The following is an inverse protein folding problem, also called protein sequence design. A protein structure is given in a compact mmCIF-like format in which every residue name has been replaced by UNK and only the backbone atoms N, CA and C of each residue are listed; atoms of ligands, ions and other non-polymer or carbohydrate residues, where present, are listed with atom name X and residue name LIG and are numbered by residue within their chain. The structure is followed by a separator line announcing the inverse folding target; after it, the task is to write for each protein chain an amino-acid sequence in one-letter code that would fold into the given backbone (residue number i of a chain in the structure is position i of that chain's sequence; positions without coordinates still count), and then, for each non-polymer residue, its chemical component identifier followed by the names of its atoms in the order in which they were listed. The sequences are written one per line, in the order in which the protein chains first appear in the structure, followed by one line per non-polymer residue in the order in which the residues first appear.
data_IF_045502931054
#
_entry.id   IF_045502931054
#
_cell.length_a   1.000
_cell.length_b   1.000
_cell.length_c   1.000
_cell.angle_alpha   90.00
_cell.angle_beta   90.00
_cell.angle_gamma   90.00
#
_symmetry.space_group_name_H-M   'P 1'
#
loop_
_entity.id
_entity.type
_entity.pdbx_description
1 polymer ?
#
# COMPACT_ATOMS: atom_id res chain seq x y z
N UNK A 1 13.85 -38.39 -13.93
CA UNK A 1 13.74 -37.47 -12.87
C UNK A 1 12.40 -38.51 -11.79
N UNK A 2 13.31 -39.40 -10.84
CA UNK A 2 12.10 -39.94 -10.20
C UNK A 2 11.25 -39.53 -9.09
N UNK A 3 10.37 -39.82 -8.76
CA UNK A 3 9.54 -38.85 -7.87
C UNK A 3 10.15 -40.11 -6.36
N UNK A 4 10.36 -38.80 -5.26
CA UNK A 4 10.91 -38.96 -4.32
C UNK A 4 9.78 -39.64 -3.40
N UNK A 5 9.81 -40.59 -3.01
CA UNK A 5 9.15 -41.56 -2.20
C UNK A 5 8.85 -40.46 -0.73
N UNK A 6 7.87 -39.89 -0.51
CA UNK A 6 7.46 -39.55 0.77
C UNK A 6 7.69 -40.22 1.65
N UNK A 7 8.78 -40.39 2.69
CA UNK A 7 8.56 -41.32 3.54
C UNK A 7 7.66 -40.56 4.95
N UNK A 8 6.14 -41.30 4.92
CA UNK A 8 5.59 -40.69 6.03
C UNK A 8 6.09 -41.73 7.08
N UNK A 9 6.48 -40.65 8.18
CA UNK A 9 7.25 -40.77 9.32
C UNK A 9 6.03 -41.70 9.69
N UNK A 10 5.86 -42.86 9.99
CA UNK A 10 5.41 -43.37 10.75
C UNK A 10 5.62 -43.06 12.04
N UNK A 11 5.21 -43.01 12.90
CA UNK A 11 5.21 -42.20 14.05
C UNK A 11 4.59 -43.68 14.60
N UNK A 12 5.38 -44.16 15.03
CA UNK A 12 5.26 -45.40 15.73
C UNK A 12 4.74 -45.05 16.89
N UNK A 13 3.60 -44.89 17.53
CA UNK A 13 2.88 -44.52 18.75
C UNK A 13 2.65 -46.29 19.10
N UNK A 14 4.23 -46.46 19.82
CA UNK A 14 4.72 -47.80 21.38
C UNK A 14 4.48 -46.29 22.09
N UNK A 15 3.38 -45.72 22.44
CA UNK A 15 3.16 -45.51 24.01
C UNK A 15 2.80 -46.62 24.39
N UNK A 16 3.93 -47.10 24.71
CA UNK A 16 3.96 -48.08 25.87
C UNK A 16 2.87 -47.86 27.04
N UNK A 17 2.47 -49.39 27.13
CA UNK A 17 1.98 -49.16 28.40
C UNK A 17 2.90 -49.81 29.30
N UNK A 18 3.75 -49.35 29.42
CA UNK A 18 5.06 -49.57 30.73
C UNK A 18 5.34 -47.84 31.30
N UNK A 19 4.69 -46.80 30.62
CA UNK A 19 4.67 -45.63 31.28
C UNK A 19 4.59 -45.60 32.71
N UNK A 20 3.51 -46.03 33.15
CA UNK A 20 3.09 -45.85 34.37
C UNK A 20 2.30 -46.88 35.13
N UNK A 21 2.90 -48.41 34.86
CA UNK A 21 2.43 -49.26 35.32
C UNK A 21 3.57 -49.95 36.41
N UNK A 22 3.42 -49.76 37.84
CA UNK A 22 4.11 -50.63 38.70
C UNK A 22 3.68 -51.55 39.03
N UNK A 23 4.78 -52.79 39.00
CA UNK A 23 4.66 -53.92 39.48
C UNK A 23 3.97 -54.31 41.01
N UNK A 24 2.44 -54.91 41.09
CA UNK A 24 2.42 -55.35 42.53
C UNK A 24 3.46 -55.57 44.08
N UNK A 25 4.09 -56.41 43.01
CA UNK A 25 5.59 -57.31 43.40
C UNK A 25 6.50 -56.17 44.21
N UNK A 26 6.89 -55.10 43.45
CA UNK A 26 7.67 -54.48 43.89
C UNK A 26 7.13 -53.18 45.23
N UNK A 27 6.20 -52.86 44.78
CA UNK A 27 5.14 -52.38 45.39
C UNK A 27 4.92 -52.99 47.23
N UNK A 28 5.04 -54.73 46.82
CA UNK A 28 4.63 -55.00 48.41
C UNK A 28 5.80 -55.12 49.06
N UNK A 29 7.23 -54.95 47.91
CA UNK A 29 8.60 -54.82 48.52
C UNK A 29 8.88 -53.86 49.43
N UNK A 30 8.25 -52.92 48.99
CA UNK A 30 8.68 -51.70 49.16
C UNK A 30 8.22 -51.47 50.45
N UNK A 31 6.41 -51.54 50.63
CA UNK A 31 5.83 -51.67 51.42
C UNK A 31 6.51 -52.04 52.86
N UNK A 32 7.10 -53.41 52.99
CA UNK A 32 7.07 -54.62 53.77
C UNK A 32 8.57 -53.81 54.39
N UNK A 33 9.59 -53.55 53.65
CA UNK A 33 10.76 -52.56 53.94
C UNK A 33 10.76 -50.90 54.48
N UNK A 34 9.89 -50.76 54.43
CA UNK A 34 9.42 -49.04 55.06
C UNK A 34 9.17 -49.93 56.16
N UNK A 35 7.62 -50.72 56.29
CA UNK A 35 7.29 -51.37 57.73
C UNK A 35 8.21 -51.78 58.69
N UNK A 36 9.29 -52.30 58.19
CA UNK A 36 10.57 -53.60 58.79
C UNK A 36 11.64 -52.04 59.53
N UNK A 37 11.74 -50.81 58.56
CA UNK A 37 12.52 -50.26 58.46
C UNK A 37 11.86 -48.83 59.87
N UNK A 38 10.84 -48.51 60.00
CA UNK A 38 9.99 -47.98 60.91
C UNK A 38 9.69 -48.59 61.84
N UNK A 39 9.79 -50.06 61.84
CA UNK A 39 9.52 -50.69 63.49
C UNK A 39 11.05 -50.95 63.72
N UNK A 40 12.45 -50.81 63.06
CA UNK A 40 13.90 -50.84 63.58
C UNK A 40 14.14 -49.86 64.63
N UNK A 41 13.65 -48.53 63.75
CA UNK A 41 13.49 -46.65 63.96
C UNK A 41 12.43 -46.97 65.66
N UNK A 42 11.50 -47.50 65.72
CA UNK A 42 11.05 -47.30 66.52
C UNK A 42 11.69 -48.40 68.05
N UNK A 43 12.37 -49.26 67.14
CA UNK A 43 13.09 -50.07 68.29
C UNK A 43 13.95 -49.40 69.24
N UNK A 44 14.82 -48.74 67.89
CA UNK A 44 16.06 -48.03 69.40
C UNK A 44 15.47 -47.08 69.89
N UNK A 45 14.44 -46.09 69.90
CA UNK A 45 14.13 -44.81 69.98
C UNK A 45 13.04 -45.35 71.47
N UNK A 46 12.37 -46.28 71.60
CA UNK A 46 11.62 -46.76 72.97
C UNK A 46 12.36 -46.75 74.11
N UNK A 47 13.26 -47.52 73.83
CA UNK A 47 14.37 -47.40 75.73
C UNK A 47 14.62 -46.44 76.19
N UNK A 48 14.30 -45.05 75.25
CA UNK A 48 15.28 -43.52 75.75
C UNK A 48 14.06 -43.04 76.29
N UNK A 49 12.75 -43.36 76.20
CA UNK A 49 11.78 -42.78 76.47
C UNK A 49 10.38 -43.11 77.67
N UNK A 50 9.93 -42.44 78.48
CA UNK A 50 8.80 -42.96 79.03
C UNK A 50 7.82 -43.39 79.12
N UNK A 51 7.44 -44.67 79.99
CA UNK A 51 6.35 -45.36 79.78
C UNK A 51 5.14 -45.03 79.09
N UNK A 52 4.81 -43.84 79.33
CA UNK A 52 3.33 -43.26 78.79
C UNK A 52 3.36 -43.04 77.41
N UNK A 53 5.25 -42.48 77.27
CA UNK A 53 5.31 -42.22 75.63
C UNK A 53 5.64 -43.60 74.22
N UNK A 54 5.79 -43.90 75.70
CA UNK A 54 6.24 -45.65 74.40
C UNK A 54 5.18 -45.88 74.25
N UNK A 55 4.33 -45.89 74.97
CA UNK A 55 2.85 -46.74 74.82
C UNK A 55 2.04 -45.68 73.54
N UNK A 56 1.93 -44.66 74.04
CA UNK A 56 1.53 -43.90 72.74
C UNK A 56 1.96 -44.20 71.02
N UNK A 57 3.59 -43.88 71.22
CA UNK A 57 4.12 -44.28 69.88
C UNK A 57 3.98 -45.56 69.16
N UNK A 58 3.78 -46.86 70.21
CA UNK A 58 3.72 -47.77 69.65
C UNK A 58 2.48 -47.96 69.30
N UNK A 59 1.02 -47.45 69.52
CA UNK A 59 -0.09 -48.22 69.48
C UNK A 59 -0.34 -47.13 67.78
N UNK A 60 0.41 -45.73 68.05
CA UNK A 60 0.29 -44.93 66.82
C UNK A 60 0.98 -45.76 65.58
N UNK A 61 2.16 -46.41 66.14
CA UNK A 61 2.26 -47.09 64.91
C UNK A 61 2.02 -48.20 64.72
N UNK A 62 1.33 -48.60 65.04
CA UNK A 62 0.43 -50.02 65.07
C UNK A 62 -0.79 -49.29 63.97
N UNK A 63 -1.23 -48.23 64.36
CA UNK A 63 -2.77 -48.14 63.92
C UNK A 63 -2.57 -47.19 62.37
N UNK A 64 -0.80 -46.60 61.70
CA UNK A 64 -0.39 -46.35 60.47
C UNK A 64 -0.12 -47.72 59.80
N UNK A 65 0.52 -48.25 60.21
CA UNK A 65 1.14 -49.98 59.84
C UNK A 65 -0.24 -50.56 59.35
N UNK A 66 -1.54 -51.18 60.38
CA UNK A 66 -2.63 -51.53 60.18
C UNK A 66 -3.17 -50.81 58.68
N UNK A 67 -3.30 -49.15 58.76
CA UNK A 67 -4.20 -48.45 57.82
C UNK A 67 -3.61 -48.33 56.19
N UNK A 68 -2.33 -48.68 56.17
CA UNK A 68 -1.05 -48.79 55.19
C UNK A 68 -1.66 -50.18 54.59
N UNK A 69 -1.56 -51.30 55.65
CA UNK A 69 -1.83 -52.46 54.79
C UNK A 69 -3.80 -52.62 54.37
N UNK A 70 -4.10 -51.66 54.89
CA UNK A 70 -5.60 -52.30 54.58
C UNK A 70 -5.85 -51.40 52.76
N UNK A 71 -5.16 -50.21 52.91
CA UNK A 71 -4.90 -50.24 51.42
C UNK A 71 -3.75 -50.50 50.32
N UNK A 72 -2.87 -51.56 51.00
CA UNK A 72 -2.67 -52.69 50.46
C UNK A 72 -3.19 -53.60 49.56
N UNK A 73 -4.49 -54.22 50.46
CA UNK A 73 -5.59 -54.97 50.84
C UNK A 73 -6.38 -55.17 49.55
N UNK A 74 -6.68 -53.60 49.88
CA UNK A 74 -7.74 -52.89 48.97
C UNK A 74 -6.67 -52.97 47.21
N UNK A 75 -5.90 -52.54 47.43
CA UNK A 75 -4.84 -52.88 45.77
C UNK A 75 -4.62 -53.94 44.98
N UNK A 76 -4.62 -55.27 45.82
CA UNK A 76 -4.36 -56.92 46.29
C UNK A 76 -5.42 -57.21 45.37
N UNK A 77 -6.80 -56.91 46.80
CA UNK A 77 -8.41 -56.81 46.01
C UNK A 77 -8.75 -56.95 44.45
N UNK A 78 -8.04 -55.58 44.01
CA UNK A 78 -8.29 -55.33 42.63
C UNK A 78 -7.51 -55.83 41.80
N UNK A 79 -6.53 -55.30 41.82
CA UNK A 79 -5.30 -56.55 40.91
C UNK A 79 -5.58 -57.96 40.69
N UNK A 80 -6.48 -58.90 41.10
CA UNK A 80 -7.13 -59.97 40.45
C UNK A 80 -8.21 -59.60 39.28
N UNK A 81 -8.79 -58.20 39.60
CA UNK A 81 -9.50 -57.76 38.09
C UNK A 81 -8.61 -56.84 36.92
N UNK A 82 -6.73 -56.91 37.33
CA UNK A 82 -6.14 -55.91 36.56
C UNK A 82 -5.67 -56.62 34.87
N UNK A 83 -6.14 -57.91 34.83
CA UNK A 83 -6.21 -58.56 33.92
C UNK A 83 -7.43 -58.33 32.84
N UNK A 84 -8.95 -57.84 33.20
CA UNK A 84 -9.56 -57.40 32.32
C UNK A 84 -9.26 -55.67 32.26
N UNK A 85 -9.03 -55.01 32.93
CA UNK A 85 -8.68 -53.45 32.76
C UNK A 85 -7.83 -53.45 31.87
N UNK A 86 -6.34 -54.76 31.70
CA UNK A 86 -5.47 -54.29 30.97
C UNK A 86 -5.83 -54.50 29.42
N UNK A 87 -7.17 -55.68 29.47
CA UNK A 87 -7.97 -55.84 28.32
C UNK A 87 -8.37 -54.45 27.36
N UNK A 88 -9.04 -54.32 28.16
CA UNK A 88 -9.98 -52.92 28.32
C UNK A 88 -8.81 -51.88 28.00
N UNK A 89 -8.20 -51.49 28.43
CA UNK A 89 -7.10 -50.54 27.88
C UNK A 89 -6.73 -50.60 26.44
N UNK A 90 -6.21 -52.19 26.29
CA UNK A 90 -6.11 -52.62 25.03
C UNK A 90 -6.92 -52.17 23.62
N UNK A 91 -8.28 -52.55 23.99
CA UNK A 91 -8.76 -52.59 23.73
C UNK A 91 -9.23 -50.96 23.51
N UNK A 92 -9.27 -49.62 24.08
CA UNK A 92 -9.25 -48.59 24.04
C UNK A 92 -8.28 -47.98 22.95
N UNK A 93 -6.88 -47.98 23.20
CA UNK A 93 -5.58 -47.52 23.23
C UNK A 93 -6.24 -47.76 20.87
N UNK A 94 -6.52 -49.04 21.00
CA UNK A 94 -7.01 -49.39 19.24
C UNK A 94 -7.88 -48.93 18.84
N UNK A 95 -8.87 -48.61 19.78
CA UNK A 95 -9.85 -47.93 19.43
C UNK A 95 -9.47 -46.32 18.85
N UNK A 96 -9.08 -46.18 19.64
CA UNK A 96 -7.92 -44.47 19.64
C UNK A 96 -7.29 -44.27 18.53
N UNK A 97 -6.16 -45.31 18.60
CA UNK A 97 -5.73 -44.91 17.02
C UNK A 97 -6.58 -45.00 16.06
N UNK A 98 -7.18 -46.10 15.85
CA UNK A 98 -8.00 -46.00 14.64
C UNK A 98 -9.13 -44.64 14.05
N UNK A 99 -9.48 -44.16 15.16
CA UNK A 99 -10.41 -43.40 14.99
C UNK A 99 -9.04 -41.62 14.63
N UNK A 100 -7.74 -41.68 14.61
CA UNK A 100 -6.33 -40.86 14.58
C UNK A 100 -6.54 -41.33 12.99
N UNK A 101 -6.47 -42.44 12.22
CA UNK A 101 -6.40 -43.17 11.36
C UNK A 101 -7.71 -42.47 10.06
N UNK A 102 -8.55 -42.16 10.81
CA UNK A 102 -9.80 -41.70 10.20
C UNK A 102 -9.32 -39.88 10.06
N UNK A 103 -9.21 -39.34 10.93
CA UNK A 103 -8.85 -38.15 10.77
C UNK A 103 -8.07 -38.11 9.75
N UNK A 104 -7.20 -38.48 10.09
CA UNK A 104 -5.21 -38.26 9.04
C UNK A 104 -5.44 -38.57 7.77
N UNK A 105 -6.86 -39.79 7.50
CA UNK A 105 -7.07 -39.70 5.93
C UNK A 105 -7.87 -38.76 5.14
N UNK A 106 -8.90 -38.26 5.96
CA UNK A 106 -9.81 -37.61 5.81
C UNK A 106 -8.97 -35.81 5.24
N UNK A 107 -8.07 -35.60 6.50
CA UNK A 107 -7.04 -34.33 6.11
C UNK A 107 -6.18 -34.61 5.14
N UNK A 108 -5.58 -36.18 4.54
CA UNK A 108 -4.61 -36.49 3.45
C UNK A 108 -5.64 -35.96 1.96
N UNK A 109 -6.71 -36.55 2.43
CA UNK A 109 -7.87 -36.18 0.98
C UNK A 109 -8.12 -34.51 1.22
N UNK A 110 -8.44 -34.51 2.21
CA UNK A 110 -8.40 -32.93 2.09
C UNK A 110 -7.59 -32.12 1.13
N UNK A 111 -5.98 -31.88 1.34
CA UNK A 111 -5.11 -31.59 1.12
C UNK A 111 -5.52 -32.11 -0.70
N UNK A 112 -5.04 -33.39 -0.89
CA UNK A 112 -4.66 -33.60 -2.30
C UNK A 112 -6.10 -33.07 -3.12
N UNK A 113 -7.16 -33.32 -2.96
CA UNK A 113 -8.48 -32.71 -3.61
C UNK A 113 -8.18 -30.95 -3.64
N UNK A 114 -7.89 -30.49 -2.80
CA UNK A 114 -7.69 -28.79 -2.98
C UNK A 114 -6.26 -28.23 -3.14
N UNK A 115 -5.39 -28.90 -2.84
CA UNK A 115 -4.01 -28.44 -3.30
C UNK A 115 -3.32 -29.43 -4.80
N UNK A 116 -3.50 -30.26 -4.17
CA UNK A 116 -2.43 -31.65 -5.03
C UNK A 116 -3.17 -31.22 -6.51
N UNK A 117 -4.55 -32.16 -6.69
CA UNK A 117 -4.97 -31.70 -7.68
C UNK A 117 -5.44 -30.58 -8.77
N UNK A 118 -5.55 -29.71 -7.92
CA UNK A 118 -6.12 -28.24 -8.37
C UNK A 118 -4.66 -27.45 -9.19
N UNK A 119 -3.27 -27.91 -8.67
CA UNK A 119 -2.03 -27.92 -9.10
C UNK A 119 -1.76 -28.88 -10.62
N UNK A 120 -2.40 -29.60 -11.01
CA UNK A 120 -2.18 -30.65 -11.72
C UNK A 120 -3.20 -30.25 -13.15
N UNK A 121 -3.81 -30.00 -12.64
CA UNK A 121 -5.19 -29.40 -13.91
C UNK A 121 -4.52 -27.99 -14.09
N UNK A 122 -3.95 -27.98 -15.54
CA UNK A 122 -4.22 -27.03 -16.77
C UNK A 122 -4.89 -25.71 -16.46
N UNK A 123 -4.58 -24.45 -15.80
CA UNK A 123 -5.46 -23.57 -15.91
C UNK A 123 -6.19 -23.27 -17.27
N UNK A 124 -7.33 -22.63 -17.07
CA UNK A 124 -8.08 -22.58 -18.35
C UNK A 124 -7.18 -21.22 -19.59
N UNK A 125 -7.08 -21.80 -20.50
CA UNK A 125 -6.61 -20.67 -21.50
C UNK A 125 -7.40 -19.68 -22.14
N UNK A 126 -7.31 -18.38 -21.54
CA UNK A 126 -7.97 -17.49 -22.30
C UNK A 126 -7.21 -17.07 -23.87
N UNK A 127 -8.01 -18.29 -24.91
CA UNK A 127 -7.98 -17.74 -26.13
C UNK A 127 -8.65 -16.48 -26.58
N UNK A 128 -9.37 -15.58 -26.18
CA UNK A 128 -9.63 -14.25 -26.59
C UNK A 128 -8.63 -13.58 -26.30
N UNK A 129 -7.92 -13.70 -25.10
CA UNK A 129 -6.59 -12.62 -24.86
C UNK A 129 -5.71 -12.87 -25.60
N UNK A 130 -5.26 -14.33 -25.80
CA UNK A 130 -4.44 -14.61 -26.63
C UNK A 130 -4.37 -14.05 -28.60
N UNK A 131 -5.64 -13.90 -28.92
CA UNK A 131 -5.93 -13.44 -30.14
C UNK A 131 -5.88 -11.99 -30.57
N UNK A 132 -6.29 -11.00 -29.02
CA UNK A 132 -5.99 -9.50 -29.34
C UNK A 132 -4.61 -9.15 -29.05
N UNK A 133 -3.74 -10.12 -28.10
CA UNK A 133 -2.28 -9.77 -28.36
C UNK A 133 -1.34 -10.25 -29.88
N UNK A 134 -1.71 -11.40 -30.57
CA UNK A 134 -1.38 -11.97 -31.54
C UNK A 134 -1.79 -10.98 -32.82
N UNK A 135 -3.04 -10.40 -32.45
CA UNK A 135 -3.35 -9.23 -34.14
C UNK A 135 -3.24 -8.04 -33.90
N UNK A 136 -2.82 -7.69 -32.14
CA UNK A 136 -2.63 -6.11 -32.25
C UNK A 136 -1.40 -5.78 -31.84
N UNK A 137 -0.58 -6.70 -31.56
CA UNK A 137 0.76 -6.79 -31.13
C UNK A 137 0.61 -6.36 -29.65
N UNK A 138 -0.64 -6.06 -28.89
CA UNK A 138 -0.75 -5.50 -27.88
C UNK A 138 -2.07 -5.73 -26.75
N UNK A 139 -2.35 -5.70 -25.44
CA UNK A 139 -2.78 -6.20 -24.96
C UNK A 139 -4.03 -4.80 -24.50
N UNK A 140 -5.24 -5.00 -24.91
CA UNK A 140 -6.30 -3.95 -24.92
C UNK A 140 -7.07 -3.63 -23.58
N UNK A 141 -6.99 -4.57 -22.54
CA UNK A 141 -7.57 -4.38 -21.40
C UNK A 141 -6.50 -4.14 -20.57
N UNK A 142 -5.31 -3.75 -20.95
CA UNK A 142 -4.24 -3.08 -19.96
C UNK A 142 -5.01 -1.78 -19.45
N UNK A 143 -5.29 -1.05 -18.08
CA UNK A 143 -5.51 -0.12 -17.24
C UNK A 143 -4.61 0.95 -17.79
N UNK A 144 -5.13 1.99 -18.76
CA UNK A 144 -4.73 3.41 -19.07
C UNK A 144 -3.42 4.20 -18.10
N UNK A 145 -3.77 3.79 -16.67
CA UNK A 145 -2.63 4.63 -15.65
C UNK A 145 -1.35 3.91 -15.84
N UNK A 146 -1.51 2.71 -16.46
CA UNK A 146 0.28 1.71 -16.50
C UNK A 146 0.85 2.60 -17.64
N UNK A 147 -0.20 2.70 -18.99
CA UNK A 147 0.20 3.06 -20.04
C UNK A 147 1.02 4.08 -20.21
N UNK A 148 0.27 5.32 -19.18
CA UNK A 148 0.73 6.83 -19.19
C UNK A 148 1.47 7.03 -18.39
N UNK A 149 2.17 6.08 -17.77
CA UNK A 149 2.97 6.13 -16.82
C UNK A 149 4.21 5.61 -17.54
N UNK A 150 4.40 4.92 -18.19
CA UNK A 150 5.25 3.52 -18.69
C UNK A 150 5.96 4.63 -20.32
N UNK A 151 4.64 4.94 -21.01
CA UNK A 151 5.04 4.90 -22.22
C UNK A 151 4.84 6.72 -22.28
N UNK A 152 5.83 7.54 -22.70
CA UNK A 152 5.50 9.22 -23.39
C UNK A 152 4.02 9.32 -24.42
N UNK A 153 3.87 10.05 -24.33
CA UNK A 153 2.64 10.37 -25.22
C UNK A 153 3.16 10.96 -26.25
N UNK A 154 2.20 10.27 -27.66
CA UNK A 154 2.60 10.22 -28.81
C UNK A 154 3.02 11.25 -29.07
N UNK A 155 4.22 11.56 -29.85
CA UNK A 155 4.46 13.65 -30.18
C UNK A 155 2.88 14.02 -31.44
N UNK A 156 2.72 14.93 -31.30
CA UNK A 156 2.04 15.68 -31.85
C UNK A 156 2.50 15.85 -32.82
N UNK A 157 1.76 15.39 -34.06
CA UNK A 157 1.45 15.24 -35.62
C UNK A 157 1.55 16.87 -36.16
N UNK A 158 2.98 17.08 -36.72
CA UNK A 158 3.22 18.49 -37.95
C UNK A 158 1.54 18.66 -38.41
N UNK A 159 1.18 17.60 -39.52
CA UNK A 159 -0.34 18.23 -39.39
C UNK A 159 -1.66 18.27 -38.41
N UNK A 160 -1.56 17.76 -37.39
CA UNK A 160 -2.52 18.04 -36.50
C UNK A 160 -2.22 19.62 -35.60
N UNK A 161 -0.91 19.63 -35.26
CA UNK A 161 -0.25 21.29 -35.05
C UNK A 161 -0.92 22.02 -35.86
N UNK A 162 -0.74 22.10 -36.87
CA UNK A 162 -1.21 22.42 -38.17
C UNK A 162 -3.12 22.90 -38.34
N UNK A 163 -3.52 22.01 -37.98
CA UNK A 163 -4.47 21.85 -37.97
C UNK A 163 -5.43 22.75 -36.47
N UNK A 164 -4.40 22.59 -35.69
CA UNK A 164 -5.11 23.27 -34.12
C UNK A 164 -4.73 24.39 -34.30
N UNK A 165 -3.87 25.11 -34.90
CA UNK A 165 -3.56 26.72 -35.12
C UNK A 165 -4.29 27.48 -36.38
N UNK A 166 -4.75 26.53 -37.56
CA UNK A 166 -6.19 27.32 -37.88
C UNK A 166 -7.61 27.42 -37.52
N UNK A 167 -7.61 25.99 -36.51
CA UNK A 167 -9.20 26.49 -35.84
C UNK A 167 -8.59 27.70 -34.58
N UNK A 168 -7.78 27.39 -34.11
CA UNK A 168 -7.31 28.21 -32.99
C UNK A 168 -7.07 29.97 -33.80
N UNK A 169 -7.32 29.93 -34.84
CA UNK A 169 -7.13 31.22 -35.61
C UNK A 169 -8.34 31.76 -35.52
N UNK A 170 -9.13 30.52 -36.67
CA UNK A 170 -10.52 30.95 -36.45
C UNK A 170 -11.76 31.40 -35.41
N UNK A 171 -11.36 30.10 -34.40
CA UNK A 171 -12.42 31.05 -33.15
C UNK A 171 -11.62 32.60 -32.49
N UNK A 172 -10.08 32.49 -32.38
CA UNK A 172 -9.33 34.38 -32.31
C UNK A 172 -10.28 35.60 -33.31
N UNK A 173 -10.44 35.11 -34.44
CA UNK A 173 -10.75 36.15 -35.62
C UNK A 173 -12.61 36.01 -34.79
N UNK A 174 -13.25 35.23 -35.11
CA UNK A 174 -14.45 35.57 -33.97
C UNK A 174 -14.87 36.11 -33.07
N UNK A 175 -13.82 35.80 -31.85
CA UNK A 175 -13.68 36.67 -30.80
C UNK A 175 -13.67 37.95 -30.77
N UNK A 176 -12.49 38.16 -31.92
CA UNK A 176 -12.38 39.73 -32.37
C UNK A 176 -13.31 40.53 -33.03
N UNK A 177 -14.13 39.72 -33.59
CA UNK A 177 -15.55 40.40 -34.25
C UNK A 177 -16.12 41.01 -33.27
N UNK A 178 -16.75 39.90 -32.41
CA UNK A 178 -17.51 39.78 -30.97
C UNK A 178 -17.23 40.58 -29.85
N UNK A 179 -15.73 41.18 -30.25
CA UNK A 179 -15.70 41.96 -29.17
C UNK A 179 -15.58 43.58 -29.08
N UNK A 180 -15.64 44.42 -28.18
CA UNK A 180 -15.56 46.28 -28.58
C UNK A 180 -14.15 46.51 -28.69
N UNK A 181 -13.18 46.70 -29.49
CA UNK A 181 -11.85 46.63 -29.67
C UNK A 181 -11.41 48.46 -29.49
N UNK A 182 -10.52 49.11 -28.63
CA UNK A 182 -10.33 50.13 -28.87
C UNK A 182 -10.07 50.65 -30.91
N UNK A 183 -10.33 52.17 -30.51
CA UNK A 183 -9.80 52.74 -31.79
C UNK A 183 -8.63 52.74 -32.23
N UNK A 184 -7.57 52.48 -31.16
CA UNK A 184 -6.16 52.61 -31.46
C UNK A 184 -5.74 51.38 -31.88
N UNK A 185 -6.00 50.15 -31.30
CA UNK A 185 -6.39 48.63 -31.60
C UNK A 185 -5.91 47.87 -32.87
N UNK A 186 -6.83 48.89 -33.69
CA UNK A 186 -7.67 48.30 -34.67
C UNK A 186 -6.58 47.91 -35.86
N UNK A 187 -5.15 48.15 -35.74
CA UNK A 187 -3.64 47.59 -36.53
C UNK A 187 -3.49 46.03 -36.00
N UNK A 188 -4.01 45.00 -36.20
CA UNK A 188 -4.21 43.48 -35.55
C UNK A 188 -3.70 42.75 -36.61
N UNK A 189 -2.36 41.58 -36.71
CA UNK A 189 -1.63 40.78 -37.31
C UNK A 189 -2.40 39.55 -36.39
N UNK A 190 -2.37 38.58 -37.43
CA UNK A 190 -3.07 36.86 -36.98
C UNK A 190 -2.43 36.33 -37.20
N UNK A 191 -1.19 35.63 -36.77
CA UNK A 191 -0.28 34.70 -37.26
C UNK A 191 -0.13 33.60 -36.05
N UNK A 192 -0.56 32.22 -36.29
CA UNK A 192 -0.07 31.22 -35.90
C UNK A 192 -0.63 30.79 -34.36
N UNK A 193 -1.97 31.40 -34.57
CA UNK A 193 -3.02 31.01 -33.63
C UNK A 193 -2.67 31.98 -32.70
N UNK A 194 -2.20 33.13 -32.39
CA UNK A 194 -1.63 34.38 -32.01
C UNK A 194 -1.96 35.60 -32.56
N UNK A 195 -2.21 36.63 -31.84
CA UNK A 195 -2.78 37.85 -32.37
C UNK A 195 -1.81 38.98 -31.69
N UNK A 196 -1.53 39.85 -32.71
CA UNK A 196 -0.37 41.21 -32.64
C UNK A 196 -1.08 41.90 -32.28
N UNK A 197 -1.15 42.86 -31.60
CA UNK A 197 -1.68 44.13 -31.68
C UNK A 197 -0.62 44.89 -31.69
N UNK A 198 -0.82 46.27 -32.64
CA UNK A 198 0.20 47.10 -32.86
C UNK A 198 -0.18 48.50 -32.98
N UNK A 199 0.08 49.31 -31.55
CA UNK A 199 -0.18 50.71 -31.57
C UNK A 199 1.25 51.45 -32.00
N UNK A 200 1.24 52.64 -32.88
CA UNK A 200 1.87 53.19 -33.16
C UNK A 200 3.00 53.83 -32.21
N UNK A 201 4.57 53.82 -32.14
CA UNK A 201 4.84 54.78 -31.04
C UNK A 201 4.47 54.20 -29.22
N UNK A 202 3.75 53.46 -29.05
CA UNK A 202 3.64 53.12 -27.87
C UNK A 202 4.29 51.49 -27.70
N UNK A 203 3.07 50.59 -28.01
CA UNK A 203 3.73 49.04 -27.48
C UNK A 203 3.01 47.83 -28.91
N UNK A 204 3.26 46.98 -28.74
CA UNK A 204 3.09 45.55 -29.36
C UNK A 204 2.63 44.65 -28.21
N UNK A 205 1.40 43.93 -28.53
CA UNK A 205 1.35 42.54 -27.73
C UNK A 205 0.82 41.81 -28.35
N UNK A 206 0.82 40.70 -27.76
CA UNK A 206 1.08 39.26 -28.26
C UNK A 206 -0.44 38.69 -27.12
N UNK A 207 -1.47 38.40 -27.70
CA UNK A 207 -2.24 37.36 -26.96
C UNK A 207 -2.54 36.19 -27.34
N UNK A 208 -3.03 35.12 -26.96
CA UNK A 208 -3.38 33.96 -27.41
C UNK A 208 -5.01 33.49 -26.38
N UNK A 209 -5.84 32.22 -27.23
CA UNK A 209 -6.78 31.69 -26.67
C UNK A 209 -6.41 30.53 -26.01
N UNK A 210 -7.12 29.87 -24.63
CA UNK A 210 -6.26 28.56 -24.35
C UNK A 210 -7.43 27.95 -25.16
N UNK A 211 -8.56 27.81 -25.53
CA UNK A 211 -9.94 27.04 -25.36
C UNK A 211 -11.06 28.08 -26.03
N UNK A 212 -11.69 27.67 -26.86
CA UNK A 212 -12.83 27.89 -27.48
C UNK A 212 -14.49 28.39 -26.89
N UNK A 213 -14.15 28.06 -25.29
CA UNK A 213 -15.17 28.59 -24.60
C UNK A 213 -14.93 30.27 -24.48
N UNK A 214 -16.66 30.69 -24.77
CA UNK A 214 -16.47 32.40 -24.93
C UNK A 214 -16.29 32.78 -23.15
N UNK A 215 -16.08 31.91 -22.14
CA UNK A 215 -15.79 32.56 -21.23
C UNK A 215 -14.40 32.65 -20.57
N UNK A 216 -13.32 32.24 -21.65
CA UNK A 216 -12.09 32.23 -21.04
C UNK A 216 -11.37 33.47 -21.34
N UNK A 217 -10.67 34.08 -20.66
CA UNK A 217 -10.19 35.22 -20.74
C UNK A 217 -8.78 34.86 -21.33
N UNK A 218 -8.32 36.01 -22.32
CA UNK A 218 -7.52 36.43 -22.94
C UNK A 218 -5.99 36.29 -22.33
N UNK A 219 -4.91 35.41 -22.56
CA UNK A 219 -4.04 35.10 -22.13
C UNK A 219 -2.59 36.19 -23.29
N UNK A 220 -1.91 36.63 -22.53
CA UNK A 220 -0.87 37.50 -22.85
C UNK A 220 0.30 36.05 -22.66
N UNK A 221 0.76 36.81 -24.29
CA UNK A 221 2.71 35.46 -24.29
C UNK A 221 3.95 36.25 -24.18
N UNK A 222 3.47 38.03 -25.17
CA UNK A 222 4.50 38.48 -25.12
C UNK A 222 3.96 40.67 -25.05
N UNK A 223 4.97 41.30 -24.64
CA UNK A 223 4.95 42.53 -24.73
C UNK A 223 6.20 43.27 -24.89
N UNK A 224 6.16 43.80 -26.20
CA UNK A 224 7.38 44.49 -26.91
C UNK A 224 6.85 45.98 -26.49
N UNK A 225 7.61 46.83 -26.03
CA UNK A 225 7.55 48.44 -25.85
C UNK A 225 7.75 49.46 -27.08
N UNK A 226 7.85 50.11 -27.68
CA UNK A 226 7.92 50.80 -29.15
C UNK A 226 7.96 51.81 -28.51
N UNK A 227 8.25 52.17 -27.41
CA UNK A 227 8.88 53.63 -27.44
C UNK A 227 10.34 53.57 -27.56
N UNK A 228 10.69 54.89 -28.49
CA UNK A 228 12.52 54.50 -28.54
C UNK A 228 12.73 56.31 -28.52
N UNK A 229 14.36 56.78 -27.78
CA UNK A 229 14.95 57.95 -27.45
C UNK A 229 15.33 57.92 -28.44
N UNK A 230 15.39 58.78 -29.49
CA UNK A 230 16.34 58.54 -30.46
C UNK A 230 17.91 59.37 -30.04
N UNK A 231 17.85 60.32 -29.22
CA UNK A 231 19.04 61.27 -28.37
C UNK A 231 19.90 61.16 -27.39
N UNK A 232 19.09 59.99 -26.45
CA UNK A 232 19.76 59.87 -25.55
C UNK A 232 20.15 58.06 -25.04
N UNK A 233 19.73 57.12 -26.41
CA UNK A 233 19.12 55.77 -25.91
C UNK A 233 20.03 55.27 -26.99
N UNK A 234 20.51 55.17 -28.34
CA UNK A 234 21.44 54.35 -28.66
C UNK A 234 20.64 53.12 -29.20
N UNK A 235 19.36 53.24 -29.54
CA UNK A 235 18.70 51.60 -29.85
C UNK A 235 18.42 51.01 -28.75
N UNK A 236 18.97 51.71 -27.12
CA UNK A 236 18.56 49.83 -26.36
C UNK A 236 17.28 50.80 -25.43
N UNK A 237 16.58 49.40 -25.22
CA UNK A 237 15.70 49.04 -24.56
C UNK A 237 15.39 49.56 -23.25
N UNK A 238 14.57 50.66 -23.35
CA UNK A 238 14.14 52.08 -21.90
C UNK A 238 13.41 51.00 -21.03
N UNK A 239 13.12 49.75 -20.86
CA UNK A 239 12.54 49.12 -20.10
C UNK A 239 13.45 47.65 -19.61
N UNK A 240 13.70 47.51 -17.78
CA UNK A 240 14.41 46.63 -17.82
C UNK A 240 13.59 44.95 -17.81
N UNK A 241 13.79 44.01 -18.29
CA UNK A 241 13.93 43.05 -18.48
C UNK A 241 12.65 42.25 -17.33
N UNK A 242 12.83 42.76 -15.67
CA UNK A 242 12.23 42.50 -14.24
C UNK A 242 10.58 43.87 -14.56
N UNK A 243 10.57 44.62 -14.99
CA UNK A 243 9.77 45.60 -15.38
C UNK A 243 8.74 44.82 -15.75
N UNK A 244 9.57 44.53 -17.33
CA UNK A 244 8.27 43.74 -18.31
C UNK A 244 7.91 42.52 -17.89
N UNK A 245 8.63 42.11 -16.83
CA UNK A 245 7.81 40.73 -16.09
C UNK A 245 6.77 40.83 -15.15
N UNK A 246 7.03 41.99 -14.68
CA UNK A 246 6.02 42.29 -13.43
C UNK A 246 5.05 42.94 -14.37
N UNK A 247 5.18 44.29 -15.25
CA UNK A 247 3.66 44.44 -16.16
C UNK A 247 2.98 43.00 -16.75
N UNK A 248 4.01 41.86 -17.14
CA UNK A 248 3.61 40.48 -17.72
C UNK A 248 2.61 40.32 -16.81
N UNK A 249 3.08 40.04 -15.32
CA UNK A 249 1.51 39.57 -14.51
C UNK A 249 1.15 39.81 -14.21
N UNK A 250 1.54 41.85 -13.88
CA UNK A 250 0.00 42.27 -13.70
C UNK A 250 -1.24 42.38 -14.58
N UNK A 251 -1.13 42.78 -15.82
CA UNK A 251 -1.82 42.47 -17.29
C UNK A 251 -2.64 41.18 -17.22
N UNK A 252 -1.37 40.26 -16.97
CA UNK A 252 -2.54 38.93 -16.94
C UNK A 252 -3.56 38.70 -15.98
N UNK A 253 -3.10 39.23 -14.66
CA UNK A 253 -4.14 39.33 -13.80
C UNK A 253 -5.33 39.92 -13.87
N UNK A 254 -5.06 41.42 -14.82
CA UNK A 254 -6.40 41.87 -15.10
C UNK A 254 -6.95 41.77 -15.88
N UNK A 255 -6.83 40.87 -16.99
CA UNK A 255 -6.79 39.92 -17.71
C UNK A 255 -8.48 38.73 -17.70
N UNK A 256 -7.96 38.58 -16.54
CA UNK A 256 -8.53 37.22 -15.42
C UNK A 256 -9.75 38.22 -14.90
N UNK A 257 -9.83 39.24 -14.56
CA UNK A 257 -11.22 39.42 -13.90
C UNK A 257 -11.89 40.23 -14.05
N UNK A 258 -11.58 40.91 -15.05
CA UNK A 258 -12.44 42.12 -15.91
C UNK A 258 -13.52 41.79 -16.82
N UNK A 259 -14.43 42.11 -17.00
CA UNK A 259 -15.45 42.26 -18.47
C UNK A 259 -15.15 42.36 -19.80
N UNK A 260 -14.36 43.75 -19.52
CA UNK A 260 -13.76 44.31 -20.93
C UNK A 260 -12.15 43.95 -20.76
N UNK A 261 -11.52 42.92 -21.14
CA UNK A 261 -10.27 42.78 -21.15
C UNK A 261 -8.83 43.54 -21.98
N UNK A 262 -9.36 43.51 -23.01
CA UNK A 262 -8.73 44.40 -24.10
C UNK A 262 -9.41 46.16 -23.85
N UNK A 263 -9.93 46.72 -23.16
CA UNK A 263 -10.04 47.97 -22.68
C UNK A 263 -8.85 48.97 -21.88
N UNK A 264 -8.98 47.53 -20.60
CA UNK A 264 -8.34 47.73 -19.71
C UNK A 264 -6.64 47.62 -19.87
N UNK A 265 -6.44 46.53 -20.42
CA UNK A 265 -5.26 46.28 -21.53
C UNK A 265 -4.64 47.25 -21.87
N UNK A 266 -5.51 47.81 -22.72
CA UNK A 266 -5.04 49.33 -23.57
C UNK A 266 -4.89 49.87 -22.63
N UNK A 267 -5.71 50.83 -21.36
CA UNK A 267 -5.52 51.72 -20.21
C UNK A 267 -4.30 51.52 -19.83
N UNK A 268 -3.90 50.31 -18.97
CA UNK A 268 -2.75 49.74 -18.21
C UNK A 268 -1.43 50.15 -18.99
N UNK A 269 -1.39 49.25 -20.33
CA UNK A 269 -0.41 49.77 -21.09
C UNK A 269 0.12 51.29 -21.54
N UNK A 270 -0.94 51.51 -22.08
CA UNK A 270 -0.90 53.39 -22.68
C UNK A 270 -0.42 53.86 -21.49
N UNK A 271 -1.24 53.99 -19.96
CA UNK A 271 -0.90 54.91 -19.06
C UNK A 271 0.74 54.55 -18.52
N UNK A 272 1.42 53.44 -18.93
CA UNK A 272 2.99 53.17 -18.76
C UNK A 272 3.41 53.51 -19.50
N UNK A 273 3.03 53.59 -20.88
CA UNK A 273 3.90 54.02 -22.27
C UNK A 273 3.55 55.36 -21.81
N UNK A 274 2.71 55.91 -21.96
CA UNK A 274 2.42 57.56 -21.58
C UNK A 274 3.61 58.01 -19.64
N UNK A 275 3.84 57.33 -18.85
CA UNK A 275 4.83 57.60 -18.06
C UNK A 275 5.94 57.53 -18.25
N UNK A 276 6.68 56.46 -18.95
CA UNK A 276 7.78 56.18 -19.88
C UNK A 276 7.68 57.37 -20.53
N UNK A 277 7.18 58.22 -21.10
CA UNK A 277 7.17 59.53 -22.20
C UNK A 277 7.54 60.08 -21.67
N UNK A 278 6.89 60.39 -20.53
CA UNK A 278 7.07 62.09 -20.01
C UNK A 278 8.37 61.79 -18.85
N UNK A 279 8.91 60.47 -18.90
CA UNK A 279 10.04 60.24 -17.68
C UNK A 279 10.95 60.64 -18.58
N UNK A 280 11.03 59.94 -19.95
CA UNK A 280 12.08 60.58 -21.33
C UNK A 280 12.25 61.82 -21.19
N UNK A 281 10.93 62.69 -21.48
CA UNK A 281 11.32 64.05 -21.64
C UNK A 281 11.51 65.07 -20.35
N UNK A 282 11.35 64.48 -19.56
CA UNK A 282 11.88 64.77 -17.88
C UNK A 282 13.83 64.55 -17.97
N UNK A 283 14.05 63.62 -18.84
CA UNK A 283 15.52 63.46 -18.44
C UNK A 283 16.42 64.23 -19.47
N UNK A 284 15.50 64.69 -20.57
CA UNK A 284 15.71 65.37 -22.09
C UNK A 284 15.61 67.04 -21.51
N UNK A 285 14.77 67.12 -20.38
CA UNK A 285 14.73 68.91 -20.16
C UNK A 285 15.83 68.53 -18.88
N UNK A 286 16.38 67.83 -17.91
CA UNK A 286 17.38 68.09 -17.44
C UNK A 286 18.53 67.85 -17.83
N UNK A 287 18.70 67.67 -18.99
CA UNK A 287 20.38 67.57 -19.83
C UNK A 287 19.99 69.04 -20.72
N UNK A 288 19.18 69.56 -20.68
CA UNK A 288 19.09 70.99 -21.43
C UNK A 288 19.78 71.94 -20.35
#
# INVERSE_FOLDING_TARGET
MAPTEGSLPMVQANMGIGVGTISLATLMDFIVQRTYHELNILSEILPRKTDMERKIEIVQYASRTRQLFIRLLALVKWANSASKVDKCVKICNFLEQQSLYFVDTADVLARLSRETLVNARLPNFSLPCAIDVLTLGTYPRLPTCIREKIVPPDPITPNEKKKVLQQLKQVIQYRLVSCELPQQMRKLKIENGRVKFLVENEFQVTLTLMEDSPVIPWRLLDIDILVEDHETGDGKALVHTLQVGYIHRVVQSRLLDNDKPLHDLYRVLHSFCQSLQLEVLNTQASLL
#
